data_IF_690559039530
#
_entry.id   IF_690559039530
#
_cell.length_a   1.000
_cell.length_b   1.000
_cell.length_c   1.000
_cell.angle_alpha   90.00
_cell.angle_beta   90.00
_cell.angle_gamma   90.00
#
_symmetry.space_group_name_H-M   'P 1'
#
loop_
_entity.id
_entity.type
_entity.pdbx_description
1 polymer ?
2 non-polymer ?
3 non-polymer ?
4 water ?
#
# COMPACT_ATOMS: atom_id res chain seq x y z
N UNK A 1 -24.63 14.21 1.74
CA UNK A 1 -23.93 15.23 2.57
C UNK A 1 -22.54 14.72 2.97
N UNK A 2 -22.36 13.40 2.89
CA UNK A 2 -21.16 12.72 3.44
C UNK A 2 -19.96 12.67 2.48
N UNK A 3 -18.76 12.52 3.04
CA UNK A 3 -17.56 12.21 2.23
C UNK A 3 -17.56 10.71 1.81
N UNK A 4 -17.67 10.46 0.51
CA UNK A 4 -17.69 9.08 0.00
C UNK A 4 -16.23 8.59 -0.14
N UNK A 5 -15.86 7.54 0.57
CA UNK A 5 -14.53 6.90 0.47
C UNK A 5 -14.64 5.49 -0.12
N UNK A 6 -13.82 5.21 -1.14
CA UNK A 6 -13.68 3.83 -1.65
C UNK A 6 -12.23 3.41 -1.43
N UNK A 7 -12.06 2.29 -0.70
CA UNK A 7 -10.73 1.77 -0.31
C UNK A 7 -10.52 0.41 -0.96
N UNK A 8 -9.36 0.15 -1.57
CA UNK A 8 -9.09 -1.23 -2.06
C UNK A 8 -8.29 -2.05 -1.03
N UNK A 9 -8.45 -3.37 -1.08
CA UNK A 9 -7.67 -4.23 -0.16
C UNK A 9 -8.05 -4.15 1.34
N UNK A 10 -9.31 -4.35 1.66
CA UNK A 10 -9.77 -4.19 3.06
C UNK A 10 -9.89 -5.43 3.90
N UNK A 11 -9.38 -6.57 3.45
CA UNK A 11 -9.64 -7.75 4.24
C UNK A 11 -8.77 -7.83 5.47
N UNK A 12 -7.65 -7.06 5.50
CA UNK A 12 -6.71 -7.18 6.61
C UNK A 12 -5.88 -5.92 6.72
N UNK A 13 -5.07 -5.81 7.77
CA UNK A 13 -4.03 -4.78 7.83
C UNK A 13 -4.52 -3.35 7.70
N UNK A 14 -3.73 -2.54 6.99
CA UNK A 14 -3.99 -1.09 6.91
C UNK A 14 -5.33 -0.83 6.32
N UNK A 15 -5.70 -1.52 5.23
CA UNK A 15 -6.99 -1.22 4.55
C UNK A 15 -8.19 -1.48 5.43
N UNK A 16 -8.13 -2.61 6.16
CA UNK A 16 -9.16 -2.96 7.14
C UNK A 16 -9.25 -1.93 8.27
N UNK A 17 -8.12 -1.59 8.90
CA UNK A 17 -8.13 -0.64 10.03
C UNK A 17 -8.52 0.77 9.63
N UNK A 18 -8.06 1.23 8.46
CA UNK A 18 -8.56 2.46 7.88
C UNK A 18 -10.07 2.49 7.59
N UNK A 19 -10.65 1.47 6.92
CA UNK A 19 -12.06 1.49 6.60
C UNK A 19 -12.96 1.64 7.88
N UNK A 20 -12.60 0.98 8.95
CA UNK A 20 -13.45 0.98 10.14
C UNK A 20 -13.11 2.13 11.07
N UNK A 21 -11.92 2.71 10.93
CA UNK A 21 -11.54 3.96 11.60
C UNK A 21 -12.41 5.05 11.03
N UNK A 22 -12.56 5.03 9.72
CA UNK A 22 -13.34 6.06 9.05
C UNK A 22 -14.84 5.93 9.33
N UNK A 23 -15.33 4.69 9.21
CA UNK A 23 -16.78 4.33 9.36
C UNK A 23 -17.29 4.61 10.79
N UNK A 24 -16.44 4.33 11.78
CA UNK A 24 -16.70 4.49 13.23
C UNK A 24 -16.34 5.86 13.82
N UNK A 25 -15.94 6.78 12.95
CA UNK A 25 -15.59 8.14 13.35
C UNK A 25 -16.75 8.79 14.12
N UNK A 26 -16.47 9.22 15.39
CA UNK A 26 -17.44 9.92 16.23
C UNK A 26 -18.33 10.86 15.44
N UNK A 27 -17.77 11.58 14.49
CA UNK A 27 -18.53 12.56 13.77
C UNK A 27 -19.43 12.01 12.64
N UNK A 28 -19.32 10.71 12.31
CA UNK A 28 -20.09 10.14 11.16
C UNK A 28 -20.03 10.92 9.82
N UNK A 29 -18.89 11.52 9.47
CA UNK A 29 -18.81 12.30 8.21
C UNK A 29 -18.63 11.47 6.93
N UNK A 30 -18.27 10.20 7.10
CA UNK A 30 -17.71 9.36 6.01
C UNK A 30 -18.59 8.17 5.70
N UNK A 31 -18.94 8.03 4.44
CA UNK A 31 -19.54 6.79 3.91
C UNK A 31 -18.42 5.93 3.26
N UNK A 32 -18.18 4.72 3.78
CA UNK A 32 -17.06 3.88 3.34
C UNK A 32 -17.45 2.65 2.45
N UNK A 33 -16.93 2.60 1.23
CA UNK A 33 -16.97 1.35 0.47
C UNK A 33 -15.66 0.64 0.64
N UNK A 34 -15.70 -0.39 1.43
CA UNK A 34 -14.57 -1.21 1.67
C UNK A 34 -14.51 -2.38 0.70
N UNK A 35 -13.55 -2.38 -0.21
CA UNK A 35 -13.45 -3.44 -1.22
C UNK A 35 -12.42 -4.55 -0.91
N UNK A 36 -12.76 -5.77 -1.33
CA UNK A 36 -11.92 -6.92 -1.06
C UNK A 36 -11.82 -7.80 -2.33
N UNK A 37 -10.66 -8.39 -2.55
CA UNK A 37 -10.47 -9.34 -3.67
C UNK A 37 -11.51 -10.47 -3.58
N UNK A 38 -11.65 -11.07 -2.39
CA UNK A 38 -12.46 -12.26 -2.13
C UNK A 38 -13.39 -11.99 -0.96
N UNK A 39 -14.70 -12.01 -1.19
CA UNK A 39 -15.63 -11.85 -0.06
C UNK A 39 -15.58 -12.94 1.02
N UNK A 40 -15.12 -14.15 0.72
CA UNK A 40 -14.87 -15.11 1.83
C UNK A 40 -13.93 -14.57 2.93
N UNK A 41 -13.17 -13.54 2.61
CA UNK A 41 -12.21 -13.02 3.58
C UNK A 41 -12.76 -11.83 4.42
N UNK A 42 -14.03 -11.51 4.23
CA UNK A 42 -14.66 -10.31 4.79
C UNK A 42 -15.03 -10.30 6.27
N UNK A 43 -14.88 -11.45 6.96
CA UNK A 43 -15.30 -11.63 8.34
C UNK A 43 -14.64 -10.71 9.36
N UNK A 44 -13.30 -10.73 9.43
CA UNK A 44 -12.51 -9.77 10.23
C UNK A 44 -12.95 -8.34 10.01
N UNK A 45 -13.23 -7.93 8.78
CA UNK A 45 -13.74 -6.59 8.57
C UNK A 45 -15.07 -6.33 9.30
N UNK A 46 -15.85 -7.39 9.53
CA UNK A 46 -17.07 -7.32 10.37
C UNK A 46 -16.81 -7.59 11.90
N UNK A 47 -15.95 -8.52 12.25
CA UNK A 47 -15.56 -8.65 13.65
C UNK A 47 -15.10 -7.29 14.19
N UNK A 48 -14.19 -6.60 13.46
CA UNK A 48 -13.62 -5.31 13.86
C UNK A 48 -14.61 -4.18 13.75
N UNK A 49 -15.44 -4.15 12.72
CA UNK A 49 -16.46 -3.15 12.68
C UNK A 49 -17.40 -3.19 13.90
N UNK A 50 -17.84 -4.40 14.32
CA UNK A 50 -18.58 -4.60 15.59
C UNK A 50 -17.77 -4.13 16.80
N UNK A 51 -16.47 -4.42 16.87
CA UNK A 51 -15.62 -3.96 18.00
C UNK A 51 -15.54 -2.43 18.16
N UNK A 52 -15.41 -1.71 17.04
CA UNK A 52 -15.40 -0.23 17.08
C UNK A 52 -16.82 0.29 16.85
N UNK A 53 -17.79 -0.63 16.92
CA UNK A 53 -19.21 -0.25 16.88
C UNK A 53 -19.54 0.67 15.72
N UNK A 54 -19.14 0.33 14.49
CA UNK A 54 -19.55 1.17 13.33
C UNK A 54 -21.07 1.28 13.23
N UNK A 55 -21.60 2.48 13.04
CA UNK A 55 -23.06 2.61 12.78
C UNK A 55 -23.48 1.73 11.61
N UNK A 56 -24.70 1.11 11.68
CA UNK A 56 -25.43 0.73 10.44
C UNK A 56 -25.29 1.78 9.33
N UNK A 57 -25.07 1.34 8.10
CA UNK A 57 -24.95 2.23 6.92
C UNK A 57 -23.62 3.01 6.75
N UNK A 58 -22.71 2.89 7.71
CA UNK A 58 -21.41 3.52 7.59
C UNK A 58 -20.45 2.79 6.59
N UNK A 59 -20.46 1.45 6.65
CA UNK A 59 -19.57 0.52 5.96
C UNK A 59 -20.32 -0.43 5.03
N UNK A 60 -20.02 -0.35 3.73
CA UNK A 60 -20.55 -1.26 2.69
C UNK A 60 -19.35 -2.04 2.10
N UNK A 61 -19.38 -3.36 2.10
CA UNK A 61 -18.40 -4.15 1.36
C UNK A 61 -18.77 -4.34 -0.14
N UNK A 62 -17.73 -4.36 -0.98
CA UNK A 62 -17.85 -4.65 -2.41
C UNK A 62 -16.70 -5.62 -2.76
N UNK A 63 -16.95 -6.53 -3.70
CA UNK A 63 -15.93 -7.38 -4.30
C UNK A 63 -15.21 -6.56 -5.35
N UNK A 64 -13.87 -6.58 -5.35
CA UNK A 64 -13.06 -5.81 -6.32
C UNK A 64 -11.65 -6.39 -6.45
N UNK A 65 -11.44 -7.16 -7.50
CA UNK A 65 -10.16 -7.64 -7.99
C UNK A 65 -9.49 -6.58 -8.91
N UNK A 66 -8.46 -5.90 -8.39
CA UNK A 66 -7.77 -4.88 -9.18
C UNK A 66 -7.01 -5.43 -10.43
N UNK A 67 -6.86 -6.73 -10.58
CA UNK A 67 -6.33 -7.30 -11.82
C UNK A 67 -7.35 -7.26 -12.97
N UNK A 68 -8.59 -6.89 -12.68
CA UNK A 68 -9.70 -7.07 -13.64
C UNK A 68 -10.48 -5.78 -13.85
N UNK A 69 -10.29 -5.15 -15.00
CA UNK A 69 -10.88 -3.83 -15.23
C UNK A 69 -12.41 -3.84 -15.23
N UNK A 70 -13.02 -5.02 -15.52
CA UNK A 70 -14.48 -5.22 -15.49
C UNK A 70 -14.95 -5.21 -14.07
N UNK A 71 -14.16 -5.81 -13.17
CA UNK A 71 -14.41 -5.77 -11.72
C UNK A 71 -14.30 -4.31 -11.16
N UNK A 72 -13.27 -3.56 -11.62
CA UNK A 72 -13.12 -2.16 -11.22
C UNK A 72 -14.37 -1.38 -11.68
N UNK A 73 -14.77 -1.58 -12.92
CA UNK A 73 -15.94 -0.91 -13.47
C UNK A 73 -17.27 -1.30 -12.76
N UNK A 74 -17.42 -2.57 -12.35
CA UNK A 74 -18.58 -3.02 -11.58
C UNK A 74 -18.66 -2.43 -10.18
N UNK A 75 -17.51 -2.27 -9.52
CA UNK A 75 -17.48 -1.65 -8.19
C UNK A 75 -17.82 -0.16 -8.27
N UNK A 76 -17.33 0.52 -9.30
CA UNK A 76 -17.64 1.91 -9.52
C UNK A 76 -19.16 2.03 -9.70
N UNK A 77 -19.74 1.18 -10.57
CA UNK A 77 -21.16 1.25 -10.91
C UNK A 77 -21.96 1.26 -9.59
N UNK A 78 -21.56 0.42 -8.64
CA UNK A 78 -22.23 0.24 -7.35
C UNK A 78 -22.12 1.40 -6.35
N UNK A 79 -21.47 2.50 -6.74
CA UNK A 79 -21.32 3.66 -5.85
C UNK A 79 -22.56 4.54 -6.02
N UNK A 80 -23.60 4.15 -5.31
CA UNK A 80 -24.92 4.80 -5.43
C UNK A 80 -24.82 6.35 -5.46
N UNK A 81 -24.10 6.94 -4.48
CA UNK A 81 -23.95 8.41 -4.41
C UNK A 81 -23.40 9.05 -5.67
N UNK A 82 -22.98 8.25 -6.65
CA UNK A 82 -22.52 8.72 -7.97
C UNK A 82 -21.26 9.60 -8.04
N UNK A 83 -20.45 9.54 -6.97
CA UNK A 83 -19.14 10.20 -6.89
C UNK A 83 -18.28 9.53 -5.80
N UNK A 84 -16.97 9.71 -5.92
CA UNK A 84 -16.05 9.26 -4.87
C UNK A 84 -15.24 10.47 -4.51
N UNK A 85 -15.27 10.85 -3.25
CA UNK A 85 -14.57 12.04 -2.83
C UNK A 85 -13.14 11.71 -2.42
N UNK A 86 -12.95 10.50 -1.89
CA UNK A 86 -11.63 9.98 -1.50
C UNK A 86 -11.42 8.56 -2.05
N UNK A 87 -10.44 8.38 -2.95
CA UNK A 87 -10.09 7.04 -3.45
C UNK A 87 -8.79 6.60 -2.71
N UNK A 88 -8.84 5.44 -2.06
CA UNK A 88 -7.64 4.93 -1.36
C UNK A 88 -7.15 3.65 -2.08
N UNK A 89 -6.04 3.76 -2.81
CA UNK A 89 -5.39 2.62 -3.47
C UNK A 89 -4.43 1.93 -2.51
N UNK A 90 -4.89 0.87 -1.93
CA UNK A 90 -4.13 0.17 -0.88
C UNK A 90 -3.89 -1.33 -1.18
N UNK A 91 -4.62 -1.93 -2.11
CA UNK A 91 -4.46 -3.39 -2.38
C UNK A 91 -3.02 -3.65 -2.80
N UNK A 92 -2.35 -4.68 -2.28
CA UNK A 92 -0.97 -4.88 -2.67
C UNK A 92 -0.58 -6.34 -2.36
N UNK A 93 0.39 -6.88 -3.11
CA UNK A 93 0.97 -8.17 -2.87
C UNK A 93 2.42 -7.98 -2.43
N UNK A 94 2.92 -8.89 -1.59
CA UNK A 94 4.35 -8.92 -1.30
C UNK A 94 5.04 -10.08 -2.03
N UNK A 95 6.36 -10.06 -2.04
CA UNK A 95 7.12 -11.14 -2.65
C UNK A 95 8.52 -11.03 -2.07
N UNK A 96 9.01 -12.13 -1.51
CA UNK A 96 10.28 -12.08 -0.81
C UNK A 96 11.08 -13.32 -1.16
N UNK A 97 12.33 -13.17 -1.56
CA UNK A 97 13.15 -14.34 -1.88
C UNK A 97 14.25 -14.00 -2.84
N UNK A 98 15.23 -14.93 -3.04
CA UNK A 98 16.23 -14.77 -4.07
C UNK A 98 15.50 -14.59 -5.42
N UNK A 99 15.95 -13.62 -6.20
CA UNK A 99 15.29 -13.33 -7.48
C UNK A 99 15.11 -14.58 -8.34
N UNK A 100 16.19 -15.36 -8.53
CA UNK A 100 16.11 -16.60 -9.36
C UNK A 100 15.18 -17.69 -8.74
N UNK A 101 14.84 -17.55 -7.46
CA UNK A 101 13.89 -18.46 -6.83
C UNK A 101 12.43 -18.05 -6.98
N UNK A 102 12.11 -16.91 -7.62
CA UNK A 102 10.72 -16.44 -7.66
C UNK A 102 10.13 -16.91 -8.95
N UNK A 103 8.90 -17.42 -8.91
CA UNK A 103 8.23 -17.84 -10.14
C UNK A 103 7.88 -16.64 -11.01
N UNK A 104 7.83 -16.87 -12.31
CA UNK A 104 7.63 -15.84 -13.26
C UNK A 104 6.22 -15.35 -13.11
N UNK A 105 5.27 -16.27 -12.82
CA UNK A 105 3.90 -15.86 -12.53
C UNK A 105 3.74 -14.95 -11.32
N UNK A 106 4.45 -15.26 -10.24
CA UNK A 106 4.41 -14.48 -9.03
C UNK A 106 4.96 -13.10 -9.31
N UNK A 107 6.02 -13.02 -10.12
CA UNK A 107 6.62 -11.73 -10.47
C UNK A 107 5.61 -10.89 -11.23
N UNK A 108 5.03 -11.45 -12.29
CA UNK A 108 4.04 -10.78 -13.08
C UNK A 108 2.86 -10.38 -12.19
N UNK A 109 2.39 -11.26 -11.31
CA UNK A 109 1.29 -10.96 -10.39
C UNK A 109 1.49 -9.73 -9.48
N UNK A 110 2.66 -9.66 -8.87
CA UNK A 110 3.03 -8.54 -8.00
C UNK A 110 2.99 -7.28 -8.84
N UNK A 111 3.48 -7.31 -10.08
CA UNK A 111 3.45 -6.06 -10.86
C UNK A 111 2.04 -5.72 -11.30
N UNK A 112 1.27 -6.74 -11.66
CA UNK A 112 -0.10 -6.53 -12.10
C UNK A 112 -1.02 -5.92 -11.01
N UNK A 113 -0.91 -6.42 -9.79
CA UNK A 113 -1.71 -5.95 -8.64
C UNK A 113 -1.20 -4.64 -8.19
N UNK A 114 0.11 -4.56 -7.95
CA UNK A 114 0.68 -3.36 -7.26
C UNK A 114 0.73 -2.12 -8.13
N UNK A 115 1.01 -2.32 -9.41
CA UNK A 115 1.25 -1.25 -10.36
C UNK A 115 0.09 -1.08 -11.35
N UNK A 116 -0.15 -2.09 -12.20
CA UNK A 116 -1.24 -2.02 -13.20
C UNK A 116 -2.61 -1.85 -12.52
N UNK A 117 -2.83 -2.57 -11.43
CA UNK A 117 -4.03 -2.41 -10.61
C UNK A 117 -4.24 -0.96 -10.19
N UNK A 118 -3.19 -0.32 -9.68
CA UNK A 118 -3.36 1.07 -9.30
C UNK A 118 -3.67 1.94 -10.52
N UNK A 119 -3.00 1.68 -11.63
CA UNK A 119 -3.36 2.36 -12.90
C UNK A 119 -4.85 2.21 -13.22
N UNK A 120 -5.36 0.97 -13.22
CA UNK A 120 -6.77 0.65 -13.48
C UNK A 120 -7.71 1.46 -12.58
N UNK A 121 -7.46 1.49 -11.27
CA UNK A 121 -8.21 2.39 -10.33
C UNK A 121 -8.21 3.84 -10.76
N UNK A 122 -7.03 4.37 -11.08
CA UNK A 122 -6.83 5.77 -11.48
C UNK A 122 -7.53 6.07 -12.81
N UNK A 123 -7.49 5.11 -13.73
CA UNK A 123 -8.14 5.29 -15.04
C UNK A 123 -9.66 5.36 -14.89
N UNK A 124 -10.19 4.54 -14.00
CA UNK A 124 -11.60 4.42 -13.77
C UNK A 124 -12.17 5.56 -12.93
N UNK A 125 -11.40 6.11 -12.00
CA UNK A 125 -11.87 7.11 -11.03
C UNK A 125 -11.39 8.55 -11.22
N UNK A 126 -10.21 8.76 -11.78
CA UNK A 126 -9.73 10.13 -12.01
C UNK A 126 -10.57 10.97 -12.98
N UNK A 127 -11.01 10.37 -14.09
CA UNK A 127 -11.73 11.27 -15.02
C UNK A 127 -12.87 12.12 -14.39
N UNK A 128 -13.74 11.49 -13.59
CA UNK A 128 -14.81 12.21 -12.90
C UNK A 128 -14.31 13.25 -11.86
N UNK A 129 -13.14 13.00 -11.25
CA UNK A 129 -12.60 13.97 -10.31
C UNK A 129 -12.08 15.18 -11.05
N UNK A 130 -11.45 14.95 -12.18
CA UNK A 130 -10.94 16.03 -13.01
C UNK A 130 -12.09 16.92 -13.48
N UNK A 131 -13.23 16.30 -13.87
CA UNK A 131 -14.44 17.05 -14.31
C UNK A 131 -15.07 17.86 -13.15
N UNK A 132 -15.29 17.24 -12.00
CA UNK A 132 -15.82 17.98 -10.83
C UNK A 132 -14.84 19.01 -10.37
N UNK A 133 -13.60 18.90 -10.82
CA UNK A 133 -12.52 19.69 -10.26
C UNK A 133 -12.30 19.46 -8.77
N UNK A 134 -12.64 18.28 -8.26
CA UNK A 134 -12.29 17.93 -6.86
C UNK A 134 -12.19 16.41 -6.56
N UNK A 135 -11.50 16.06 -5.47
CA UNK A 135 -11.24 14.64 -5.15
C UNK A 135 -9.86 14.45 -4.51
N UNK A 136 -9.74 13.43 -3.66
CA UNK A 136 -8.45 13.10 -3.02
C UNK A 136 -8.10 11.65 -3.37
N UNK A 137 -6.85 11.38 -3.74
CA UNK A 137 -6.42 9.99 -3.98
C UNK A 137 -5.30 9.72 -2.99
N UNK A 138 -5.42 8.65 -2.19
CA UNK A 138 -4.37 8.31 -1.20
C UNK A 138 -3.83 6.96 -1.58
N UNK A 139 -2.53 6.84 -1.72
CA UNK A 139 -1.95 5.56 -2.21
C UNK A 139 -1.08 5.08 -1.10
N UNK A 140 -1.25 3.82 -0.68
CA UNK A 140 -0.33 3.22 0.28
C UNK A 140 1.05 3.03 -0.35
N UNK A 141 2.07 3.71 0.22
CA UNK A 141 3.44 3.58 -0.28
C UNK A 141 4.29 2.80 0.69
N UNK A 142 5.56 2.66 0.38
CA UNK A 142 6.47 1.95 1.30
C UNK A 142 7.82 2.63 1.25
N UNK A 143 8.55 2.57 2.36
CA UNK A 143 9.95 2.89 2.35
C UNK A 143 10.73 2.01 1.36
N UNK A 144 10.28 0.78 1.10
CA UNK A 144 10.90 -0.01 0.06
C UNK A 144 10.55 0.50 -1.36
N UNK A 145 9.71 1.55 -1.46
CA UNK A 145 9.55 2.29 -2.75
C UNK A 145 10.52 3.47 -2.88
N UNK A 146 11.26 3.78 -1.80
CA UNK A 146 12.25 4.87 -1.72
C UNK A 146 13.70 4.38 -1.63
N UNK A 147 13.90 3.10 -1.28
CA UNK A 147 15.27 2.51 -1.24
C UNK A 147 15.17 1.05 -1.44
N UNK A 148 16.18 0.48 -2.09
CA UNK A 148 16.16 -0.97 -2.44
C UNK A 148 16.67 -1.88 -1.35
N UNK A 149 16.03 -3.03 -1.16
CA UNK A 149 16.36 -3.95 -0.09
C UNK A 149 16.65 -5.33 -0.67
N UNK A 150 17.74 -5.98 -0.20
CA UNK A 150 18.06 -7.30 -0.82
C UNK A 150 16.94 -8.23 -0.56
N UNK A 151 16.71 -9.15 -1.47
CA UNK A 151 15.63 -10.13 -1.42
C UNK A 151 14.27 -9.55 -1.54
N UNK A 152 14.17 -8.24 -1.71
CA UNK A 152 12.84 -7.63 -1.97
C UNK A 152 12.85 -7.01 -3.36
N UNK A 153 13.61 -7.54 -4.29
CA UNK A 153 13.89 -6.88 -5.59
C UNK A 153 12.63 -6.54 -6.37
N UNK A 154 11.69 -7.50 -6.42
CA UNK A 154 10.42 -7.32 -7.14
C UNK A 154 9.48 -6.50 -6.37
N UNK A 155 9.44 -6.73 -5.06
CA UNK A 155 8.54 -5.94 -4.23
C UNK A 155 8.94 -4.45 -4.37
N UNK A 156 10.23 -4.19 -4.20
CA UNK A 156 10.77 -2.81 -4.31
C UNK A 156 10.51 -2.23 -5.73
N UNK A 157 10.72 -3.04 -6.77
CA UNK A 157 10.45 -2.63 -8.12
C UNK A 157 9.01 -2.14 -8.19
N UNK A 158 8.01 -2.87 -7.63
CA UNK A 158 6.62 -2.45 -7.68
C UNK A 158 6.29 -1.19 -6.89
N UNK A 159 6.91 -1.03 -5.69
CA UNK A 159 6.76 0.20 -4.94
C UNK A 159 7.51 1.43 -5.50
N UNK A 160 8.75 1.28 -6.02
CA UNK A 160 9.39 2.38 -6.80
C UNK A 160 8.47 2.81 -7.93
N UNK A 161 7.87 1.82 -8.61
CA UNK A 161 6.97 2.08 -9.79
C UNK A 161 5.82 3.01 -9.41
N UNK A 162 5.26 2.82 -8.21
CA UNK A 162 4.21 3.63 -7.68
C UNK A 162 4.69 5.03 -7.42
N UNK A 163 5.94 5.18 -6.99
CA UNK A 163 6.50 6.53 -6.79
C UNK A 163 6.49 7.29 -8.13
N UNK A 164 6.96 6.62 -9.20
CA UNK A 164 7.08 7.16 -10.57
C UNK A 164 5.73 7.50 -11.10
N UNK A 165 4.79 6.57 -10.94
CA UNK A 165 3.38 6.76 -11.40
C UNK A 165 2.76 7.98 -10.73
N UNK A 166 2.78 8.01 -9.43
CA UNK A 166 2.11 9.05 -8.65
C UNK A 166 2.77 10.38 -8.79
N UNK A 167 4.10 10.41 -8.75
CA UNK A 167 4.82 11.68 -8.96
C UNK A 167 4.55 12.31 -10.35
N UNK A 168 4.55 11.50 -11.38
CA UNK A 168 4.21 11.95 -12.73
C UNK A 168 2.80 12.59 -12.79
N UNK A 169 1.85 11.89 -12.21
CA UNK A 169 0.44 12.31 -12.18
C UNK A 169 0.26 13.60 -11.41
N UNK A 170 0.91 13.68 -10.23
CA UNK A 170 0.85 14.88 -9.41
C UNK A 170 1.25 16.18 -10.10
N UNK A 171 2.26 16.11 -10.99
CA UNK A 171 2.77 17.31 -11.73
C UNK A 171 1.61 17.81 -12.62
N UNK A 172 0.95 16.91 -13.33
CA UNK A 172 -0.25 17.26 -14.05
C UNK A 172 -1.48 17.75 -13.22
N UNK A 173 -1.93 16.96 -12.24
CA UNK A 173 -3.14 17.23 -11.47
C UNK A 173 -3.20 18.53 -10.58
N UNK A 174 -2.03 19.10 -10.29
CA UNK A 174 -1.85 20.28 -9.46
C UNK A 174 -2.92 21.38 -9.72
N UNK A 175 -3.00 21.93 -10.96
CA UNK A 175 -4.09 22.91 -11.23
C UNK A 175 -5.53 22.36 -11.41
N UNK A 176 -5.74 21.06 -11.29
CA UNK A 176 -7.09 20.52 -11.49
C UNK A 176 -7.89 20.58 -10.18
N UNK A 177 -7.25 20.84 -9.05
CA UNK A 177 -7.89 20.67 -7.71
C UNK A 177 -8.08 19.21 -7.23
N UNK A 178 -7.42 18.24 -7.87
CA UNK A 178 -7.40 16.82 -7.47
C UNK A 178 -6.05 16.58 -6.83
N UNK A 179 -6.08 16.07 -5.59
CA UNK A 179 -4.88 15.90 -4.77
C UNK A 179 -4.50 14.42 -4.61
N UNK A 180 -3.27 14.10 -4.95
CA UNK A 180 -2.82 12.76 -4.88
C UNK A 180 -1.71 12.74 -3.87
N UNK A 181 -1.79 11.84 -2.90
CA UNK A 181 -0.69 11.69 -1.92
C UNK A 181 -0.32 10.22 -1.73
N UNK A 182 0.98 9.94 -1.60
CA UNK A 182 1.53 8.62 -1.10
C UNK A 182 1.67 8.67 0.40
N UNK A 183 1.18 7.62 1.08
CA UNK A 183 1.46 7.44 2.51
C UNK A 183 2.59 6.39 2.68
N UNK A 184 3.79 6.88 3.07
CA UNK A 184 4.98 6.08 2.98
C UNK A 184 5.12 5.40 4.34
N UNK A 185 4.89 4.08 4.33
CA UNK A 185 4.90 3.21 5.51
C UNK A 185 6.24 2.56 5.66
N UNK A 186 6.74 2.52 6.89
CA UNK A 186 7.88 1.59 7.22
C UNK A 186 7.25 0.29 7.62
N UNK A 187 7.95 -0.51 8.45
CA UNK A 187 7.35 -1.80 8.87
C UNK A 187 6.05 -1.58 9.68
N UNK A 188 5.01 -2.36 9.37
CA UNK A 188 3.71 -2.26 10.04
C UNK A 188 3.40 -3.65 10.61
N UNK A 189 2.89 -3.71 11.84
CA UNK A 189 2.46 -4.98 12.50
C UNK A 189 1.14 -5.47 11.92
N UNK A 190 1.13 -6.42 10.99
CA UNK A 190 -0.14 -6.97 10.43
C UNK A 190 -0.21 -8.53 10.33
N UNK A 191 0.56 -9.10 9.39
CA UNK A 191 0.47 -10.55 9.01
C UNK A 191 1.51 -11.02 7.93
N UNK A 192 1.57 -10.28 6.80
CA UNK A 192 2.62 -10.27 5.71
C UNK A 192 3.92 -11.15 5.86
N UNK A 193 4.65 -11.01 6.99
CA UNK A 193 6.06 -11.53 7.07
C UNK A 193 6.30 -13.06 7.37
N UNK A 194 5.59 -13.90 6.60
CA UNK A 194 5.94 -15.33 6.32
C UNK A 194 5.10 -15.86 5.14
N UNK A 195 3.91 -15.26 4.96
CA UNK A 195 2.95 -15.65 3.91
C UNK A 195 3.56 -15.70 2.51
N UNK A 196 4.53 -14.79 2.29
CA UNK A 196 5.02 -14.36 0.95
C UNK A 196 6.44 -14.85 0.52
N UNK A 197 7.06 -15.74 1.34
CA UNK A 197 8.31 -16.50 1.01
C UNK A 197 8.09 -18.04 1.04
N UNK A 198 8.62 -18.76 0.04
CA UNK A 198 8.53 -20.25 -0.01
C UNK A 198 9.13 -21.02 1.17
N UNK A 199 8.95 -22.34 1.18
CA UNK A 199 9.57 -23.19 2.21
C UNK A 199 11.11 -23.19 2.03
N UNK A 200 11.88 -23.39 3.13
CA UNK A 200 13.34 -23.51 2.99
C UNK A 200 13.79 -24.54 1.95
N UNK A 201 13.10 -25.68 1.90
CA UNK A 201 13.35 -26.73 0.93
C UNK A 201 13.20 -26.21 -0.51
N UNK A 202 12.09 -25.51 -0.77
CA UNK A 202 11.80 -24.85 -2.05
C UNK A 202 12.86 -23.85 -2.47
N UNK A 203 13.26 -22.97 -1.55
CA UNK A 203 14.17 -21.89 -1.87
C UNK A 203 15.56 -22.44 -2.15
N UNK A 204 16.07 -23.33 -1.27
CA UNK A 204 17.39 -23.98 -1.51
C UNK A 204 17.46 -24.73 -2.84
N UNK A 205 16.37 -25.38 -3.19
CA UNK A 205 16.21 -25.98 -4.52
C UNK A 205 16.44 -25.06 -5.69
N UNK A 206 16.23 -23.76 -5.47
CA UNK A 206 16.12 -22.81 -6.58
C UNK A 206 17.25 -21.82 -6.59
N UNK A 207 18.12 -21.89 -5.57
CA UNK A 207 19.26 -20.96 -5.52
C UNK A 207 20.56 -21.66 -5.15
N UNK A 208 21.67 -20.93 -5.06
CA UNK A 208 22.93 -21.49 -4.50
C UNK A 208 22.98 -21.50 -2.99
N UNK A 209 23.99 -22.17 -2.42
CA UNK A 209 24.06 -22.30 -0.97
C UNK A 209 24.38 -20.94 -0.33
N UNK A 210 25.22 -20.15 -0.98
CA UNK A 210 25.70 -18.86 -0.44
C UNK A 210 24.58 -17.82 -0.43
N UNK A 211 23.81 -17.81 -1.52
CA UNK A 211 22.60 -16.93 -1.59
C UNK A 211 21.60 -17.33 -0.48
N UNK A 212 21.30 -18.62 -0.39
CA UNK A 212 20.45 -19.17 0.71
C UNK A 212 20.87 -18.70 2.09
N UNK A 213 22.16 -18.70 2.32
CA UNK A 213 22.71 -18.29 3.60
C UNK A 213 22.51 -16.81 3.85
N UNK A 214 22.74 -16.00 2.82
CA UNK A 214 22.49 -14.57 2.89
C UNK A 214 21.01 -14.27 3.08
N UNK A 215 20.12 -15.10 2.52
CA UNK A 215 18.68 -14.95 2.72
C UNK A 215 18.31 -15.14 4.21
N UNK A 216 18.85 -16.20 4.84
CA UNK A 216 18.70 -16.43 6.29
C UNK A 216 19.15 -15.24 7.08
N UNK A 217 20.34 -14.71 6.75
CA UNK A 217 20.90 -13.51 7.42
C UNK A 217 20.03 -12.29 7.28
N UNK A 218 19.55 -12.00 6.04
CA UNK A 218 18.55 -10.93 5.82
C UNK A 218 17.29 -11.12 6.67
N UNK A 219 16.68 -12.30 6.64
CA UNK A 219 15.52 -12.61 7.46
C UNK A 219 15.71 -12.37 8.96
N UNK A 220 16.85 -12.77 9.49
CA UNK A 220 17.15 -12.58 10.89
C UNK A 220 17.15 -11.11 11.23
N UNK A 221 17.87 -10.36 10.43
CA UNK A 221 17.95 -8.92 10.55
C UNK A 221 16.61 -8.16 10.41
N UNK A 222 15.86 -8.50 9.38
CA UNK A 222 14.47 -8.09 9.11
C UNK A 222 13.56 -8.27 10.33
N UNK A 223 13.61 -9.46 10.93
CA UNK A 223 12.90 -9.71 12.20
C UNK A 223 13.29 -8.75 13.30
N UNK A 224 14.55 -8.38 13.40
CA UNK A 224 14.98 -7.44 14.42
C UNK A 224 14.49 -6.01 14.16
N UNK A 225 14.60 -5.58 12.90
CA UNK A 225 14.06 -4.30 12.44
C UNK A 225 12.54 -4.20 12.74
N UNK A 226 11.78 -5.26 12.46
CA UNK A 226 10.36 -5.24 12.76
C UNK A 226 10.14 -5.15 14.24
N UNK A 227 10.91 -5.90 15.01
CA UNK A 227 10.75 -5.92 16.47
C UNK A 227 11.01 -4.56 17.09
N UNK A 228 11.83 -3.73 16.44
CA UNK A 228 12.24 -2.41 16.97
C UNK A 228 11.53 -1.19 16.31
N UNK A 229 10.86 -1.42 15.18
CA UNK A 229 10.40 -0.31 14.38
C UNK A 229 8.96 -0.43 13.90
N UNK A 230 8.39 -1.63 13.91
CA UNK A 230 7.03 -1.85 13.39
C UNK A 230 5.97 -1.08 14.13
N UNK A 231 5.17 -0.37 13.34
CA UNK A 231 4.05 0.47 13.81
C UNK A 231 2.76 -0.29 13.69
N UNK A 232 1.75 0.03 14.52
CA UNK A 232 0.45 -0.65 14.35
C UNK A 232 -0.41 -0.01 13.29
N UNK A 233 -1.42 -0.76 12.78
CA UNK A 233 -2.17 -0.14 11.70
C UNK A 233 -3.01 1.05 12.15
N UNK A 234 -3.30 1.14 13.46
CA UNK A 234 -3.94 2.33 14.07
C UNK A 234 -3.18 3.61 13.82
N UNK A 235 -1.88 3.58 14.10
CA UNK A 235 -0.99 4.72 13.88
C UNK A 235 -0.91 5.08 12.43
N UNK A 236 -0.68 4.05 11.62
CA UNK A 236 -0.70 4.21 10.12
C UNK A 236 -2.00 4.84 9.58
N UNK A 237 -3.18 4.30 9.93
CA UNK A 237 -4.49 4.86 9.52
C UNK A 237 -4.64 6.34 9.79
N UNK A 238 -4.09 6.80 10.89
CA UNK A 238 -4.26 8.14 11.33
C UNK A 238 -3.47 9.11 10.40
N UNK A 239 -2.36 8.62 9.82
CA UNK A 239 -1.64 9.41 8.78
C UNK A 239 -2.48 9.57 7.50
N UNK A 240 -3.23 8.55 7.11
CA UNK A 240 -4.15 8.69 6.00
C UNK A 240 -5.21 9.81 6.32
N UNK A 241 -5.72 9.84 7.55
CA UNK A 241 -6.71 10.84 7.95
C UNK A 241 -6.10 12.23 7.97
N UNK A 242 -4.87 12.35 8.44
CA UNK A 242 -4.10 13.61 8.29
C UNK A 242 -4.04 14.13 6.86
N UNK A 243 -3.62 13.27 5.92
CA UNK A 243 -3.58 13.65 4.51
C UNK A 243 -4.96 14.05 3.94
N UNK A 244 -5.99 13.29 4.36
CA UNK A 244 -7.35 13.44 3.87
C UNK A 244 -7.93 14.79 4.27
N UNK A 245 -7.45 15.30 5.40
CA UNK A 245 -7.93 16.51 6.03
C UNK A 245 -7.12 17.77 5.65
N UNK A 246 -5.87 17.60 5.22
CA UNK A 246 -5.00 18.72 4.89
C UNK A 246 -5.67 19.54 3.79
N UNK A 247 -5.76 20.89 3.98
CA UNK A 247 -6.39 21.70 2.91
C UNK A 247 -5.53 21.71 1.65
N UNK A 248 -4.21 21.67 1.85
CA UNK A 248 -3.24 21.60 0.73
C UNK A 248 -2.27 20.40 0.81
N UNK A 249 -2.73 19.21 0.43
CA UNK A 249 -1.92 18.01 0.70
C UNK A 249 -0.62 17.96 -0.11
N UNK A 250 0.46 17.53 0.50
CA UNK A 250 1.74 17.29 -0.18
C UNK A 250 1.69 15.90 -0.91
N UNK A 251 2.64 15.68 -1.81
CA UNK A 251 2.73 14.39 -2.52
C UNK A 251 3.04 13.21 -1.54
N UNK A 252 3.88 13.39 -0.54
CA UNK A 252 4.20 12.33 0.39
C UNK A 252 3.96 12.67 1.83
N UNK A 253 3.39 11.69 2.58
CA UNK A 253 3.36 11.72 4.07
C UNK A 253 4.21 10.52 4.52
N UNK A 254 4.96 10.68 5.62
CA UNK A 254 5.75 9.56 6.15
C UNK A 254 5.12 9.12 7.41
N UNK A 255 4.94 7.81 7.59
CA UNK A 255 4.36 7.41 8.86
C UNK A 255 5.41 7.40 9.98
N UNK A 256 6.69 7.41 9.62
CA UNK A 256 7.79 7.47 10.61
C UNK A 256 8.89 8.28 9.94
N UNK A 257 9.75 8.94 10.74
CA UNK A 257 10.95 9.65 10.22
C UNK A 257 12.23 8.80 10.28
N UNK A 258 12.09 7.61 10.82
CA UNK A 258 13.18 6.71 11.14
C UNK A 258 14.15 6.40 10.01
N UNK A 259 13.64 6.33 8.78
CA UNK A 259 14.49 5.89 7.68
C UNK A 259 14.91 7.09 6.87
N UNK A 260 14.51 8.28 7.31
CA UNK A 260 14.90 9.50 6.55
C UNK A 260 16.44 9.78 6.50
N UNK A 261 17.21 9.37 7.53
CA UNK A 261 18.68 9.47 7.29
C UNK A 261 19.20 8.62 6.14
N UNK A 262 18.89 7.33 6.21
CA UNK A 262 19.21 6.34 5.19
C UNK A 262 18.81 6.89 3.81
N UNK A 263 17.60 7.43 3.71
CA UNK A 263 17.10 8.05 2.50
C UNK A 263 18.00 9.20 2.00
N UNK A 264 18.47 10.04 2.92
CA UNK A 264 19.30 11.22 2.60
C UNK A 264 20.65 10.79 2.04
N UNK A 265 21.23 9.77 2.65
CA UNK A 265 22.48 9.15 2.18
C UNK A 265 22.36 8.61 0.75
N UNK A 266 21.24 7.97 0.48
CA UNK A 266 20.88 7.53 -0.84
C UNK A 266 20.91 8.75 -1.76
N UNK A 267 20.30 9.80 -1.29
CA UNK A 267 19.94 10.87 -2.18
C UNK A 267 21.09 11.83 -2.47
N UNK A 268 22.09 11.83 -1.59
CA UNK A 268 23.25 12.69 -1.80
C UNK A 268 24.52 12.04 -2.41
N UNK A 269 24.49 10.73 -2.68
CA UNK A 269 25.48 10.07 -3.53
C UNK A 269 24.69 9.40 -4.64
N UNK A 270 24.47 10.10 -5.75
CA UNK A 270 23.69 9.51 -6.85
C UNK A 270 24.43 8.39 -7.62
N UNK A 271 25.74 8.18 -7.40
CA UNK A 271 26.39 6.94 -7.89
C UNK A 271 25.79 5.67 -7.24
N UNK A 272 25.06 5.85 -6.11
CA UNK A 272 24.50 4.71 -5.36
C UNK A 272 25.53 3.99 -4.50
N UNK A 273 26.81 4.28 -4.71
CA UNK A 273 27.87 3.57 -3.94
C UNK A 273 27.70 3.63 -2.38
N UNK A 274 27.44 4.80 -1.80
CA UNK A 274 27.34 4.89 -0.35
C UNK A 274 26.15 4.12 0.18
N UNK A 275 25.05 4.17 -0.57
CA UNK A 275 23.85 3.47 -0.15
C UNK A 275 24.10 1.99 -0.16
N UNK A 276 24.65 1.49 -1.26
CA UNK A 276 24.78 0.03 -1.40
C UNK A 276 25.76 -0.56 -0.34
N UNK A 277 26.83 0.20 -0.07
CA UNK A 277 27.80 -0.11 0.97
C UNK A 277 27.17 -0.05 2.37
N UNK A 278 26.50 1.05 2.70
CA UNK A 278 25.79 1.14 4.00
C UNK A 278 24.75 0.04 4.23
N UNK A 279 23.92 -0.21 3.22
CA UNK A 279 22.87 -1.21 3.39
C UNK A 279 23.46 -2.60 3.45
N UNK A 280 24.49 -2.88 2.65
CA UNK A 280 25.14 -4.21 2.73
C UNK A 280 25.64 -4.45 4.18
N UNK A 281 26.36 -3.47 4.72
CA UNK A 281 26.87 -3.48 6.10
C UNK A 281 25.72 -3.68 7.09
N UNK A 282 24.64 -2.91 6.94
CA UNK A 282 23.51 -2.97 7.87
C UNK A 282 22.76 -4.29 7.88
N UNK A 283 22.56 -4.86 6.70
CA UNK A 283 21.83 -6.11 6.58
C UNK A 283 22.72 -7.33 6.93
N UNK A 284 23.98 -7.29 6.50
CA UNK A 284 24.85 -8.46 6.62
C UNK A 284 26.03 -8.27 7.58
X LIG B 1 -4.00 -4.43 3.45
X LIG B 1 -4.22 -5.83 3.92
X LIG B 1 -5.10 -3.49 3.52
X LIG B 1 -3.38 -4.56 1.97
X LIG B 1 -2.93 -5.81 1.43
X LIG B 1 -4.22 -6.16 0.77
X LIG B 1 -4.21 -6.31 -0.64
X LIG B 1 -5.11 -7.26 1.33
X LIG B 1 -5.99 -6.73 2.32
X LIG B 1 -5.90 -7.86 0.17
X LIG B 1 -7.34 -7.94 0.56
X LIG B 1 -5.45 -6.92 -0.99
X LIG B 1 -5.34 -7.58 -2.29
X LIG B 1 -4.56 -8.61 -2.60
X LIG B 1 -4.81 -8.96 -3.88
X LIG B 1 -5.75 -8.14 -4.37
X LIG B 1 -6.44 -7.99 -5.62
X LIG B 1 -6.23 -8.76 -6.67
X LIG B 1 -7.36 -7.02 -5.76
X LIG B 1 -7.64 -6.20 -4.76
X LIG B 1 -7.02 -6.29 -3.58
X LIG B 1 -6.09 -7.25 -3.36
X LIG B 1 -2.86 -3.76 4.37
X LIG B 1 -1.34 -4.13 4.80
X LIG B 1 -1.24 -5.61 4.99
X LIG B 1 -0.83 -3.31 5.90
X LIG B 1 -0.58 -3.69 3.42
X LIG B 1 -1.22 -3.02 2.31
X LIG B 1 -0.50 -1.87 1.67
X LIG B 1 0.12 -1.16 2.74
X LIG B 1 0.57 -2.15 0.60
X LIG B 1 0.35 -1.43 -0.63
X LIG B 1 1.88 -1.93 1.37
X LIG B 1 2.86 -1.14 0.70
X LIG B 1 1.53 -1.08 2.56
X LIG B 1 2.41 -1.30 3.70
X LIG B 1 2.28 -2.41 4.53
X LIG B 1 3.28 -2.66 5.47
X LIG B 1 3.26 -3.94 6.31
X LIG B 1 4.19 -4.22 7.08
X LIG B 1 2.21 -4.73 6.09
X LIG B 1 4.35 -1.80 5.58
X LIG B 1 4.46 -0.69 4.77
X LIG B 1 3.49 -0.42 3.81
X LIG B 1 -8.52 -7.82 -0.26
X LIG B 1 -8.39 -7.43 -1.58
X LIG B 1 -9.18 -6.83 0.29
X LIG B 1 -9.28 -9.03 -0.26
X LIG C 1 7.03 -9.09 0.46
X LIG C 1 12.37 -3.30 5.83
X LIG C 1 12.99 -2.07 6.40
X LIG C 1 10.87 -3.09 5.57
X LIG C 1 12.77 -4.51 6.63
X LIG C 1 10.56 -1.87 4.72
X LIG C 1 14.47 -2.27 6.66
X LIG C 1 11.15 -0.64 5.38
X LIG C 1 10.14 -4.11 4.78
X LIG C 1 7.87 -8.19 0.78
X LIG C 1 6.58 -7.82 2.90
X LIG C 1 15.04 -3.52 6.68
X LIG C 1 12.66 -0.82 5.57
X LIG C 1 8.80 -3.46 4.65
X LIG C 1 9.08 -1.97 4.79
X LIG C 1 11.03 -1.94 3.25
X LIG C 1 7.46 -7.32 1.97
X LIG C 1 15.25 -1.16 6.90
X LIG C 1 6.18 -7.07 3.98
X LIG C 1 8.05 -3.83 3.38
X LIG C 1 7.91 -6.05 2.15
X LIG C 1 6.66 -5.80 4.15
X LIG C 1 14.24 -4.78 6.43
X LIG C 1 17.18 -2.48 7.19
X LIG C 1 7.53 -5.27 3.24
X LIG C 1 16.41 -3.61 6.95
X LIG C 1 16.59 -1.24 7.17
X LIG C 1 18.47 -2.51 7.46
X LIG C 1 8.87 -7.97 0.15
X LIG C 1 8.50 -1.27 3.80
#
# INVERSE_FOLDING_TARGET
ARTVVLITGCSSGIGLHLAVRLASDPSQSFKVYATLRDLKTQGRLWEAARALACPPGSLETLQLDVRDSKSVAAARERVTEGRVDVLVCNAGLGLLGPLEALGEDAVASVLDVNVVGTVRMLQAFLPDMKRRGSGRVLVTGSVGGLMGLPFNDVYCASKFALEGLCESLAVLLLPFGVHLSLIECGPVHTAFMEKVLGSPEEVLDRTDIHTFHRFYQYLAHSKQVFREAAQNPEEVAEVFLTALRAPKPTLRYFTTERFLPLLRMRLDDPSGSNYVTAMHREVFGDVPAKAEAGAEAGGGAGPGAEDEAGRSAVGDPELGDPPAAPQ
NAP PA O1A O2A O5B C5B C4B O4B C3B O3B C2B O2B C1B N9A C8A N7A C5A C6A N6A N1A C2A N3A C4A O3 PN O1N O2N O5D C5D C4D O4D C3D O3D C2D O2D C1D N1N C2N C3N C7N O7N N7N C4N C5N C6N P2B O1X O2X O3X
E2B N30 C9 C10 C15 C8 C14 C11 C13 C16 C28 C25 C6 C12 C17 C18 C20 C24 C1 C26 C21 C23 C27 C7 C3 C22 C5 C2 O4 O29 O19
#
